data_IF_755619883128
#
_entry.id   IF_755619883128
#
_cell.length_a   1.000
_cell.length_b   1.000
_cell.length_c   1.000
_cell.angle_alpha   90.00
_cell.angle_beta   90.00
_cell.angle_gamma   90.00
#
_symmetry.space_group_name_H-M   'P 1'
#
loop_
_entity.id
_entity.type
_entity.pdbx_description
1 polymer ?
#
# COMPACT_ATOMS: atom_id res chain seq x y z
N UNK A 1 1.02 15.43 -12.85
CA UNK A 1 2.02 14.70 -11.93
C UNK A 1 1.69 14.99 -10.39
N UNK A 2 1.89 13.92 -9.74
CA UNK A 2 2.87 13.08 -9.96
C UNK A 2 2.74 11.67 -10.42
N UNK A 3 2.79 11.13 -10.81
CA UNK A 3 2.84 9.28 -11.11
C UNK A 3 3.65 8.68 -9.86
N UNK A 4 2.54 7.70 -9.08
CA UNK A 4 3.44 7.41 -7.76
C UNK A 4 3.76 5.88 -7.95
N UNK A 5 2.92 5.43 -8.91
CA UNK A 5 3.25 3.55 -8.70
C UNK A 5 2.81 3.21 -9.78
N UNK A 6 3.55 2.52 -10.45
CA UNK A 6 3.72 1.44 -12.02
C UNK A 6 4.84 0.49 -12.10
N UNK A 7 5.40 0.58 -12.96
CA UNK A 7 5.69 1.54 -14.40
C UNK A 7 4.01 0.85 -15.06
N UNK A 8 3.12 1.76 -15.92
CA UNK A 8 2.26 1.67 -17.13
C UNK A 8 2.83 1.58 -17.79
N UNK A 9 2.36 0.26 -19.48
CA UNK A 9 3.53 0.62 -20.45
C UNK A 9 1.66 0.52 -21.56
N UNK A 10 1.82 1.59 -22.34
CA UNK A 10 0.58 2.12 -23.24
C UNK A 10 1.25 1.79 -24.52
N UNK A 11 1.26 0.59 -25.42
CA UNK A 11 1.92 0.56 -26.85
C UNK A 11 3.10 1.21 -26.57
N UNK A 12 3.64 1.96 -27.42
CA UNK A 12 5.01 2.66 -27.02
C UNK A 12 5.37 3.69 -25.69
N UNK A 13 4.45 3.85 -25.21
CA UNK A 13 4.64 4.97 -23.89
C UNK A 13 4.83 3.77 -23.02
N UNK A 14 5.86 4.22 -21.72
CA UNK A 14 6.21 3.91 -20.48
C UNK A 14 6.54 4.85 -19.48
N UNK A 15 5.15 5.21 -18.80
CA UNK A 15 5.08 5.92 -18.11
C UNK A 15 5.81 5.25 -16.59
N UNK A 16 7.26 5.80 -16.38
CA UNK A 16 7.89 4.87 -15.60
C UNK A 16 7.43 5.90 -14.35
N UNK A 17 7.06 5.21 -13.15
CA UNK A 17 6.49 6.00 -11.80
C UNK A 17 7.55 6.25 -10.91
N UNK A 18 6.95 6.76 -9.65
CA UNK A 18 8.53 6.83 -8.37
C UNK A 18 8.66 5.47 -8.10
N UNK A 19 7.61 4.39 -7.76
CA UNK A 19 7.17 3.45 -7.25
C UNK A 19 7.36 2.52 -8.25
N UNK A 20 8.36 1.56 -7.83
CA UNK A 20 8.46 0.08 -8.76
C UNK A 20 7.24 -0.85 -8.41
N UNK A 21 6.10 -0.74 -8.58
CA UNK A 21 5.12 -1.43 -7.99
C UNK A 21 4.81 -3.03 -8.43
N UNK A 22 5.63 -3.24 -9.41
CA UNK A 22 6.34 -4.98 -9.47
C UNK A 22 7.12 -5.42 -8.90
N UNK A 23 8.12 -4.91 -7.79
CA UNK A 23 8.44 -5.23 -7.06
C UNK A 23 7.99 -5.81 -6.02
N UNK A 24 6.92 -4.77 -5.30
CA UNK A 24 6.39 -5.45 -4.14
C UNK A 24 5.24 -6.78 -4.77
N UNK A 25 4.63 -6.49 -5.91
CA UNK A 25 4.05 -7.46 -6.27
C UNK A 25 4.69 -8.86 -6.20
N UNK A 26 5.73 -8.80 -6.52
CA UNK A 26 6.52 -10.57 -6.64
C UNK A 26 6.86 -10.97 -4.84
N UNK A 27 7.00 -10.04 -3.93
CA UNK A 27 7.38 -10.31 -2.86
C UNK A 27 6.11 -10.72 -1.92
N UNK A 28 4.76 -10.51 -2.66
CA UNK A 28 3.42 -11.20 -2.13
C UNK A 28 2.68 -12.03 -2.89
N UNK A 29 3.03 -12.36 -4.15
CA UNK A 29 2.08 -12.87 -5.37
C UNK A 29 2.12 -14.55 -5.17
N UNK A 30 3.28 -14.87 -4.48
CA UNK A 30 3.01 -16.41 -4.24
C UNK A 30 2.43 -17.04 -2.82
N UNK A 31 2.42 -16.10 -1.74
CA UNK A 31 1.77 -16.29 -0.37
C UNK A 31 0.23 -15.84 -0.02
N UNK A 32 -0.29 -14.96 -1.81
CA UNK A 32 -1.16 -14.78 -0.95
C UNK A 32 -2.48 -15.63 -1.81
N UNK A 33 -3.97 -15.92 -1.82
CA UNK A 33 -4.85 -16.62 -2.21
C UNK A 33 -5.47 -16.38 -3.43
N UNK A 34 -4.75 -16.85 -4.94
CA UNK A 34 -5.03 -16.88 -6.05
C UNK A 34 -6.39 -15.55 -6.31
N UNK A 35 -6.16 -14.81 -6.92
CA UNK A 35 -7.29 -13.83 -7.14
C UNK A 35 -8.30 -14.03 -7.63
N UNK A 36 -8.36 -14.83 -8.65
CA UNK A 36 -9.09 -15.34 -9.60
C UNK A 36 -10.44 -15.40 -9.08
N UNK A 37 -11.29 -14.88 -9.38
CA UNK A 37 -12.79 -14.83 -9.03
C UNK A 37 -13.29 -14.59 -8.14
N UNK A 38 -12.22 -13.93 -7.46
CA UNK A 38 -12.48 -13.37 -5.94
C UNK A 38 -13.01 -11.73 -6.18
N UNK A 39 -13.92 -11.50 -5.04
CA UNK A 39 -14.19 -9.64 -5.06
C UNK A 39 -12.92 -9.28 -4.27
N UNK A 40 -11.83 -8.17 -4.49
CA UNK A 40 -11.17 -7.94 -4.24
C UNK A 40 -11.16 -6.18 -3.93
N UNK A 41 -10.82 -5.58 -2.87
CA UNK A 41 -10.97 -4.58 -2.18
C UNK A 41 -9.23 -3.65 -1.81
N UNK A 42 -8.75 -2.78 -2.94
CA UNK A 42 -7.37 -2.29 -2.69
C UNK A 42 -7.88 -0.47 -2.19
N UNK A 43 -7.40 -0.55 -0.73
CA UNK A 43 -7.48 0.62 0.28
C UNK A 43 -6.30 1.47 0.05
N UNK A 44 -6.46 2.75 -0.33
CA UNK A 44 -5.21 3.59 -0.45
C UNK A 44 -4.62 3.15 -2.23
N UNK A 45 -5.33 3.29 -2.96
CA UNK A 45 -5.01 2.56 -4.12
C UNK A 45 -3.89 3.17 -5.51
N UNK A 46 -4.30 4.81 -4.50
CA UNK A 46 -3.33 5.56 -5.18
C UNK A 46 -4.20 5.47 -6.63
N UNK A 47 -3.11 5.73 -7.63
CA UNK A 47 -2.90 5.86 -8.87
C UNK A 47 -3.92 4.48 -9.69
N UNK A 48 -4.19 3.59 -9.18
CA UNK A 48 -4.79 2.07 -9.25
C UNK A 48 -3.66 1.61 -9.56
N UNK A 49 -2.82 1.17 -9.60
CA UNK A 49 -1.64 0.58 -10.32
C UNK A 49 -2.12 -1.18 -9.43
N UNK A 50 -1.96 -0.98 -8.39
CA UNK A 50 -2.74 -2.47 -8.11
C UNK A 50 -4.25 -3.30 -8.60
N UNK A 51 -4.92 -1.76 -8.40
CA UNK A 51 -5.97 -2.07 -8.49
C UNK A 51 -6.14 -2.74 -9.92
N UNK A 52 -5.69 -2.58 -11.00
CA UNK A 52 -5.66 -2.78 -12.19
C UNK A 52 -4.93 -4.37 -12.18
N UNK A 53 -3.52 -4.78 -11.38
CA UNK A 53 -2.85 -5.82 -11.29
C UNK A 53 -3.98 -6.64 -11.25
N UNK A 54 -4.66 -6.77 -9.82
CA UNK A 54 -5.76 -7.59 -9.11
C UNK A 54 -6.36 -8.02 -9.84
N UNK A 55 -7.19 -7.03 -10.99
CA UNK A 55 -7.93 -7.53 -11.90
C UNK A 55 -7.33 -8.05 -12.86
N UNK A 56 -6.44 -7.74 -13.70
CA UNK A 56 -5.39 -9.03 -14.85
C UNK A 56 -5.08 -10.01 -14.16
N UNK A 57 -5.29 -10.04 -12.86
CA UNK A 57 -5.15 -11.89 -12.33
C UNK A 57 -6.07 -12.54 -12.15
N UNK A 58 -7.14 -11.95 -12.85
CA UNK A 58 -8.61 -12.86 -12.86
C UNK A 58 -9.84 -12.18 -11.70
N UNK A 59 -9.18 -11.13 -10.90
CA UNK A 59 -10.39 -11.14 -9.94
C UNK A 59 -11.84 -11.19 -10.76
N UNK A 60 -12.70 -11.18 -9.94
CA UNK A 60 -14.15 -11.03 -10.38
C UNK A 60 -14.62 -9.78 -10.44
N UNK A 61 -13.82 -8.99 -9.31
CA UNK A 61 -13.97 -7.48 -9.57
C UNK A 61 -12.70 -7.06 -8.42
N UNK A 62 -12.09 -5.99 -9.27
CA UNK A 62 -10.88 -5.22 -7.99
C UNK A 62 -11.81 -3.59 -7.73
N UNK A 63 -11.93 -3.71 -6.57
CA UNK A 63 -12.54 -2.11 -6.40
C UNK A 63 -11.10 -1.34 -5.39
N UNK A 64 -10.85 -0.44 -6.08
CA UNK A 64 -9.81 0.49 -5.17
C UNK A 64 -10.63 1.67 -4.69
N UNK A 65 -9.93 2.10 -3.57
CA UNK A 65 -10.33 3.22 -3.08
C UNK A 65 -9.43 4.00 -2.91
N UNK A 66 -9.54 5.48 -3.22
CA UNK A 66 -8.74 6.09 -3.13
C UNK A 66 -9.28 7.73 -3.07
N UNK A 67 -8.54 8.58 -1.58
CA UNK A 67 -9.83 9.90 -1.68
C UNK A 67 -9.27 11.07 -2.46
N UNK A 68 -7.86 11.05 -3.11
CA UNK A 68 -7.21 12.33 -3.98
C UNK A 68 -7.59 11.97 -5.48
N UNK A 69 -8.53 12.95 -5.92
CA UNK A 69 -8.79 12.88 -7.00
C UNK A 69 -8.18 12.96 -8.26
N UNK A 70 -6.93 13.42 -8.01
CA UNK A 70 -6.03 13.28 -9.18
C UNK A 70 -5.54 11.97 -9.67
N UNK A 71 -5.42 11.12 -8.93
CA UNK A 71 -5.06 9.47 -8.52
C UNK A 71 -6.72 8.58 -9.24
N UNK A 72 -7.58 9.10 -9.05
CA UNK A 72 -8.49 9.11 -9.88
C UNK A 72 -8.94 9.75 -11.20
N UNK A 73 -8.62 10.40 -11.45
CA UNK A 73 -7.96 10.92 -12.58
C UNK A 73 -7.17 10.16 -13.58
N UNK A 74 -6.06 9.71 -12.75
CA UNK A 74 -5.06 9.25 -13.46
C UNK A 74 -5.42 7.66 -13.70
N UNK A 75 -6.20 7.21 -12.94
CA UNK A 75 -6.88 5.75 -13.60
C UNK A 75 -7.69 5.78 -14.58
N UNK A 76 -8.80 6.95 -14.62
CA UNK A 76 -9.39 6.48 -15.53
C UNK A 76 -8.86 6.64 -16.96
N UNK A 77 -7.83 7.60 -16.86
CA UNK A 77 -6.74 7.86 -18.42
C UNK A 77 -6.50 6.66 -18.32
N UNK A 78 -5.73 5.90 -17.51
CA UNK A 78 -5.18 4.37 -17.87
C UNK A 78 -6.00 3.75 -18.14
N UNK A 79 -7.30 3.34 -17.90
CA UNK A 79 -8.52 2.29 -18.36
C UNK A 79 -9.09 2.94 -19.43
N UNK A 80 -9.65 4.45 -19.73
CA UNK A 80 -9.69 4.63 -21.13
C UNK A 80 -8.53 4.18 -22.34
N UNK A 81 -7.26 4.23 -22.35
CA UNK A 81 -6.42 3.88 -22.83
C UNK A 81 -5.62 1.73 -22.91
N UNK A 82 -6.43 1.56 -21.86
CA UNK A 82 -6.01 0.19 -22.16
C UNK A 82 -7.75 -0.46 -22.35
N UNK A 83 -7.75 -1.05 -22.89
CA UNK A 83 -9.00 -1.17 -23.62
C UNK A 83 -9.43 -3.31 -23.13
N UNK A 84 -8.69 -3.18 -22.19
CA UNK A 84 -8.74 -4.94 -21.96
C UNK A 84 -9.39 -5.26 -20.31
N UNK A 85 -10.31 -4.22 -19.65
CA UNK A 85 -10.12 -4.21 -18.22
C UNK A 85 -11.43 -4.09 -18.32
N UNK A 86 -12.39 -4.58 -17.75
CA UNK A 86 -13.76 -4.02 -17.47
C UNK A 86 -14.02 -4.88 -16.06
N UNK A 87 -12.96 -5.18 -15.43
CA UNK A 87 -13.47 -5.49 -13.79
C UNK A 87 -13.09 -5.17 -12.89
N UNK A 88 -12.10 -3.92 -13.42
CA UNK A 88 -11.67 -2.54 -11.93
C UNK A 88 -12.28 -1.46 -11.72
N UNK A 89 -12.24 -1.09 -10.66
CA UNK A 89 -13.27 0.20 -10.78
C UNK A 89 -12.32 1.23 -9.62
N UNK A 90 -12.39 2.17 -9.16
CA UNK A 90 -11.80 3.28 -8.49
C UNK A 90 -12.72 4.14 -8.25
N UNK A 91 -12.96 4.31 -6.64
CA UNK A 91 -13.98 5.84 -6.30
C UNK A 91 -13.11 6.34 -5.45
N UNK A 92 -13.94 7.63 -5.50
CA UNK A 92 -12.96 9.02 -5.01
C UNK A 92 -13.55 8.96 -3.20
N UNK A 93 -13.41 7.80 -2.56
CA UNK A 93 -13.74 7.72 -1.02
C UNK A 93 -12.29 7.04 0.16
N UNK A 94 -13.20 7.65 0.97
CA UNK A 94 -11.95 6.76 2.29
C UNK A 94 -12.28 5.79 2.85
N UNK A 95 -11.62 4.71 3.63
CA UNK A 95 -12.43 3.43 3.88
C UNK A 95 -13.05 3.58 5.04
N UNK A 96 -13.44 5.29 6.09
CA UNK A 96 -14.33 5.32 6.78
C UNK A 96 -15.87 5.84 6.48
N UNK A 97 -15.64 6.22 4.98
CA UNK A 97 -16.86 6.78 4.36
C UNK A 97 -17.75 5.67 3.30
N UNK A 98 -17.15 4.11 3.05
CA UNK A 98 -17.49 2.87 2.97
C UNK A 98 -18.49 2.52 3.81
N UNK A 99 -19.99 2.08 3.27
CA UNK A 99 -20.59 1.36 4.24
C UNK A 99 -19.74 -0.02 4.69
N UNK A 100 -20.12 -0.67 5.74
CA UNK A 100 -19.95 -1.94 6.41
C UNK A 100 -20.21 -2.82 5.30
N UNK A 101 -19.47 -3.64 4.53
CA UNK A 101 -19.79 -4.43 3.33
C UNK A 101 -19.10 -5.93 3.27
N UNK A 102 -19.16 -6.79 4.13
CA UNK A 102 -18.31 -8.12 4.15
C UNK A 102 -18.73 -9.03 3.12
N UNK A 103 -18.24 -8.26 1.91
CA UNK A 103 -18.30 -9.38 0.48
C UNK A 103 -16.76 -9.47 0.12
N UNK A 104 -15.63 -8.70 0.71
CA UNK A 104 -14.53 -9.10 -0.32
C UNK A 104 -13.72 -10.17 0.72
N UNK A 105 -13.40 -10.93 -0.33
CA UNK A 105 -12.71 -12.07 -0.18
C UNK A 105 -11.03 -12.01 0.02
N UNK A 106 -10.65 -11.09 -0.64
CA UNK A 106 -9.11 -10.49 -0.04
C UNK A 106 -9.12 -8.81 -0.15
N UNK A 107 -8.84 -8.23 0.79
CA UNK A 107 -8.44 -6.96 1.29
C UNK A 107 -6.73 -6.27 1.54
N UNK A 108 -6.94 -5.41 0.49
CA UNK A 108 -5.03 -5.13 0.45
C UNK A 108 -5.09 -3.65 0.99
N UNK A 109 -4.37 -3.40 2.10
CA UNK A 109 -4.14 -1.92 3.06
C UNK A 109 -2.76 -2.09 2.33
N UNK A 110 -1.89 -1.41 1.39
CA UNK A 110 -0.17 -1.31 0.85
C UNK A 110 -0.03 -0.02 1.24
N UNK A 111 0.63 0.68 2.11
CA UNK A 111 1.07 1.72 2.64
C UNK A 111 0.45 2.72 2.97
N UNK A 112 -0.75 2.51 3.82
CA UNK A 112 -1.75 3.05 4.46
C UNK A 112 -1.72 3.33 5.95
N UNK A 113 -1.59 2.32 6.44
CA UNK A 113 -1.72 1.85 8.41
C UNK A 113 -0.98 3.78 8.88
N UNK A 114 0.40 3.33 8.21
CA UNK A 114 1.19 4.41 8.98
C UNK A 114 0.66 5.78 8.97
N UNK A 115 -0.03 6.16 7.83
CA UNK A 115 -0.51 7.32 7.84
C UNK A 115 -2.03 7.56 8.85
N UNK A 116 -2.32 6.92 9.07
CA UNK A 116 -3.50 6.77 10.23
C UNK A 116 -3.09 7.05 11.51
N UNK A 117 -3.90 8.24 12.10
CA UNK A 117 -3.69 8.46 13.14
C UNK A 117 -4.19 7.33 14.21
N UNK A 118 -5.96 7.07 14.35
CA UNK A 118 -6.20 5.13 15.01
C UNK A 118 -5.67 4.22 13.98
N UNK A 119 -4.79 3.59 14.23
CA UNK A 119 -4.43 2.44 13.65
C UNK A 119 -5.74 1.67 14.10
N UNK A 120 -6.00 1.37 15.24
CA UNK A 120 -7.01 -0.20 15.69
C UNK A 120 -8.54 0.38 14.90
N UNK A 121 -8.94 1.70 14.59
CA UNK A 121 -9.85 1.94 14.03
C UNK A 121 -9.72 1.44 12.49
N UNK A 122 -8.62 2.19 12.21
CA UNK A 122 -8.69 1.78 10.92
C UNK A 122 -8.23 -0.19 10.25
N UNK A 123 -7.80 -0.83 11.30
CA UNK A 123 -7.80 -2.39 11.12
C UNK A 123 -9.39 -2.78 10.96
N UNK A 124 -9.97 -2.19 12.39
CA UNK A 124 -11.50 -2.79 12.45
C UNK A 124 -12.17 -2.56 10.70
N UNK A 125 -12.35 -1.08 10.45
CA UNK A 125 -13.03 -0.83 9.66
C UNK A 125 -12.46 -1.90 8.05
N UNK A 126 -10.67 -2.29 8.22
CA UNK A 126 -10.63 -3.39 6.96
C UNK A 126 -11.49 -4.78 7.43
N UNK A 127 -11.69 -4.87 8.39
CA UNK A 127 -12.25 -5.98 9.22
C UNK A 127 -13.86 -5.97 8.83
N UNK A 128 -14.66 -4.66 8.76
CA UNK A 128 -15.96 -5.02 8.01
C UNK A 128 -16.29 -4.84 7.02
N UNK A 129 -15.05 -4.66 5.79
CA UNK A 129 -15.22 -5.35 4.05
C UNK A 129 -14.94 -6.61 3.90
N UNK A 130 -14.46 -7.68 5.04
CA UNK A 130 -14.21 -9.19 4.87
C UNK A 130 -15.12 -9.92 4.84
N UNK A 131 -15.13 -10.58 3.73
CA UNK A 131 -15.68 -11.84 4.06
C UNK A 131 -15.54 -13.25 4.91
N UNK A 132 -16.52 -14.09 5.20
CA UNK A 132 -15.89 -14.65 6.45
C UNK A 132 -14.59 -15.94 5.64
N UNK A 133 -14.28 -16.61 5.45
CA UNK A 133 -12.67 -16.77 4.57
C UNK A 133 -12.22 -16.12 3.68
N UNK A 134 -11.84 -15.05 5.02
CA UNK A 134 -11.06 -13.63 3.92
C UNK A 134 -9.87 -13.60 4.03
N UNK A 135 -8.86 -12.84 3.84
CA UNK A 135 -7.75 -12.49 3.58
C UNK A 135 -8.04 -10.86 3.75
N UNK A 136 -6.55 -10.58 4.70
CA UNK A 136 -6.23 -9.36 4.67
C UNK A 136 -4.68 -8.93 4.23
N UNK A 137 -4.28 -8.83 3.30
CA UNK A 137 -2.85 -8.14 2.86
C UNK A 137 -1.96 -6.79 2.98
N UNK A 138 -1.63 -6.79 4.47
CA UNK A 138 -1.17 -5.41 5.12
C UNK A 138 0.45 -5.12 4.62
N UNK A 139 0.38 -3.98 4.12
CA UNK A 139 1.60 -3.61 3.89
C UNK A 139 2.24 -2.15 4.55
N UNK A 140 3.04 -2.11 5.70
CA UNK A 140 3.24 -0.88 6.61
C UNK A 140 4.90 -0.44 6.55
N UNK A 141 4.90 0.62 7.06
CA UNK A 141 6.56 0.84 7.98
C UNK A 141 6.56 0.32 8.96
N UNK A 142 7.76 -0.23 9.39
CA UNK A 142 8.33 -1.09 10.32
C UNK A 142 9.53 -0.10 11.36
N UNK A 143 9.68 -0.36 12.59
CA UNK A 143 10.51 -0.24 13.10
C UNK A 143 11.61 -1.60 14.33
N UNK A 144 12.34 -1.45 13.93
CA UNK A 144 13.32 -2.66 15.03
C UNK A 144 12.64 -2.28 16.65
N UNK A 145 12.35 -3.27 17.48
CA UNK A 145 11.73 -3.24 18.81
C UNK A 145 11.29 -4.63 19.22
N UNK A 146 11.09 -4.36 20.37
CA UNK A 146 10.45 -5.21 21.51
C UNK A 146 8.21 -5.01 20.96
N UNK A 147 7.84 -6.18 21.49
CA UNK A 147 6.43 -5.82 21.89
C UNK A 147 6.06 -4.47 22.29
N UNK A 148 4.94 -4.40 21.56
CA UNK A 148 4.92 -2.82 22.36
C UNK A 148 5.49 -1.67 22.02
N UNK A 149 6.84 -1.30 21.54
CA UNK A 149 7.33 -0.71 20.98
C UNK A 149 6.92 0.17 19.68
N UNK A 150 6.60 1.22 19.46
CA UNK A 150 6.47 1.77 18.04
C UNK A 150 7.27 3.29 18.11
N UNK A 151 7.44 3.69 16.68
CA UNK A 151 8.29 5.00 16.78
C UNK A 151 7.23 6.06 16.22
N UNK A 152 7.02 7.11 17.01
CA UNK A 152 6.04 8.16 16.66
C UNK A 152 6.94 9.55 16.42
N UNK A 153 7.03 9.74 14.82
CA UNK A 153 8.21 11.25 14.77
C UNK A 153 7.72 12.25 15.55
N UNK A 154 8.40 13.27 16.19
CA UNK A 154 8.09 14.36 16.12
C UNK A 154 7.92 15.32 15.07
N UNK A 155 7.79 15.21 13.49
CA UNK A 155 7.87 15.97 12.87
C UNK A 155 7.85 14.77 11.57
N UNK A 156 8.18 15.09 10.35
CA UNK A 156 8.52 14.52 9.51
C UNK A 156 9.51 13.01 9.63
N UNK A 157 8.85 11.89 8.81
CA UNK A 157 9.55 11.04 8.80
C UNK A 157 10.01 10.62 7.30
N UNK A 158 11.44 10.25 6.20
CA UNK A 158 11.50 10.16 5.60
C UNK A 158 10.88 10.93 4.25
N UNK A 159 11.04 12.38 5.01
CA UNK A 159 10.02 13.50 4.24
C UNK A 159 8.89 14.08 4.11
N UNK A 160 8.28 12.67 4.80
CA UNK A 160 6.51 12.82 4.67
C UNK A 160 5.78 13.45 5.91
N UNK A 161 4.81 14.13 5.80
CA UNK A 161 4.63 15.02 6.93
C UNK A 161 3.42 14.19 8.17
N UNK A 162 3.07 13.12 7.45
CA UNK A 162 1.73 11.76 8.01
C UNK A 162 2.09 10.87 8.11
N UNK A 163 3.13 10.64 8.48
CA UNK A 163 3.41 9.22 9.01
C UNK A 163 3.64 9.54 10.90
N UNK A 164 2.59 8.48 11.17
CA UNK A 164 1.83 8.85 12.52
C UNK A 164 2.25 7.98 13.88
N UNK A 165 2.41 6.92 13.11
CA UNK A 165 3.25 5.57 13.71
C UNK A 165 3.56 4.46 12.91
N UNK A 166 4.92 4.04 13.14
CA UNK A 166 5.77 2.28 13.15
C UNK A 166 5.92 1.62 13.84
N UNK A 167 4.81 0.57 14.08
CA UNK A 167 5.17 -0.56 15.07
C UNK A 167 6.65 -1.31 14.55
N UNK A 168 6.82 -1.83 15.85
CA UNK A 168 7.42 -3.22 15.84
C UNK A 168 6.71 -4.08 14.97
N UNK A 169 7.36 -4.93 14.51
CA UNK A 169 6.85 -6.74 13.97
C UNK A 169 5.72 -7.10 15.16
N UNK A 170 6.42 -7.37 16.23
CA UNK A 170 5.44 -7.89 17.13
C UNK A 170 4.47 -7.03 17.53
N UNK A 171 4.81 -5.69 17.79
CA UNK A 171 3.83 -4.59 18.05
C UNK A 171 2.05 -4.65 17.31
N UNK A 172 2.82 -4.89 15.40
CA UNK A 172 1.79 -5.08 14.89
C UNK A 172 0.91 -6.16 14.36
N UNK A 173 1.26 -7.39 14.83
CA UNK A 173 0.95 -8.78 15.42
C UNK A 173 0.35 -8.62 16.30
N UNK A 174 0.27 -7.99 17.24
CA UNK A 174 -0.51 -7.20 18.64
C UNK A 174 -1.49 -6.77 17.99
N UNK A 175 -1.60 -5.81 17.18
CA UNK A 175 -2.25 -4.85 16.59
C UNK A 175 -3.80 -5.83 16.11
N UNK A 176 -2.80 -6.18 15.18
CA UNK A 176 -3.66 -7.37 14.45
C UNK A 176 -4.83 -8.70 15.43
N UNK A 177 -4.13 -8.99 16.22
CA UNK A 177 -4.88 -10.05 16.61
C UNK A 177 -5.73 -9.38 17.77
N UNK A 178 -5.74 -8.47 18.31
CA UNK A 178 -6.43 -7.44 19.73
C UNK A 178 -7.93 -6.98 18.54
N UNK A 179 -7.09 -6.80 17.29
CA UNK A 179 -8.80 -6.28 15.66
C UNK A 179 -9.23 -7.64 15.85
N UNK A 180 -8.77 -8.86 16.48
CA UNK A 180 -9.90 -9.86 15.64
C UNK A 180 -9.06 -10.64 14.67
N UNK A 181 -8.39 -10.31 13.85
CA UNK A 181 -7.47 -11.43 13.25
C UNK A 181 -6.57 -12.69 13.29
N UNK A 182 -6.95 -13.59 12.74
CA UNK A 182 -5.98 -15.05 12.90
C UNK A 182 -5.19 -15.19 11.62
N UNK A 183 -4.28 -16.23 12.25
CA UNK A 183 -3.25 -16.75 10.61
C UNK A 183 -2.05 -15.29 10.30
N UNK A 184 -1.98 -14.78 11.27
CA UNK A 184 -0.95 -13.63 11.43
C UNK A 184 0.49 -14.19 10.99
N UNK A 185 0.95 -13.87 9.40
CA UNK A 185 2.03 -14.33 8.66
C UNK A 185 2.84 -13.60 8.55
N UNK A 186 3.63 -13.01 8.67
CA UNK A 186 4.68 -12.19 8.12
C UNK A 186 5.79 -13.16 6.87
N UNK A 187 5.68 -11.98 5.85
CA UNK A 187 6.20 -12.76 4.70
C UNK A 187 7.02 -12.25 4.07
N UNK A 188 6.98 -10.83 4.34
CA UNK A 188 8.51 -10.15 4.27
C UNK A 188 8.59 -8.85 4.79
N UNK A 189 10.40 -8.78 4.69
CA UNK A 189 10.25 -7.33 5.75
C UNK A 189 11.68 -7.28 4.92
N UNK A 190 11.41 -6.40 4.61
CA UNK A 190 12.45 -5.31 3.24
C UNK A 190 12.66 -4.11 3.85
N UNK A 191 13.79 -3.75 3.67
CA UNK A 191 14.51 -2.06 3.34
C UNK A 191 14.24 -1.50 2.11
N UNK A 192 13.43 -0.21 1.97
CA UNK A 192 13.25 0.58 0.74
C UNK A 192 14.42 1.01 0.00
N UNK A 193 14.61 0.94 -1.43
CA UNK A 193 15.85 0.89 -1.60
C UNK A 193 15.77 2.22 -3.42
N UNK A 194 16.71 2.79 -3.56
CA UNK A 194 16.57 3.51 -4.20
C UNK A 194 15.87 3.07 -5.98
N UNK A 195 16.48 1.80 -5.92
CA UNK A 195 15.65 1.09 -6.87
C UNK A 195 13.93 0.61 -6.98
N UNK A 196 13.31 0.68 -5.62
CA UNK A 196 11.86 0.27 -5.93
C UNK A 196 11.25 2.25 -5.66
N UNK A 197 11.89 3.01 -4.96
CA UNK A 197 11.52 4.47 -4.78
C UNK A 197 12.58 5.12 -5.57
N UNK A 198 12.17 6.11 -6.80
CA UNK A 198 13.24 6.30 -7.64
C UNK A 198 13.07 7.63 -8.10
N UNK A 199 13.54 8.40 -8.79
CA UNK A 199 13.45 9.52 -9.40
C UNK A 199 12.98 9.20 -10.73
N UNK A 200 11.79 9.80 -11.62
CA UNK A 200 11.74 9.56 -12.95
C UNK A 200 10.89 11.03 -13.31
N UNK A 201 11.31 11.18 -14.85
CA UNK A 201 10.42 12.42 -15.29
C UNK A 201 8.66 12.76 -15.14
N UNK A 202 8.33 11.16 -14.85
CA UNK A 202 6.93 11.23 -14.41
C UNK A 202 7.06 11.48 -12.73
N UNK A 203 7.32 12.45 -12.01
CA UNK A 203 7.18 12.67 -11.14
C UNK A 203 6.97 14.26 -10.67
N UNK A 204 7.39 15.10 -11.43
CA UNK A 204 7.08 16.17 -11.64
C UNK A 204 8.54 16.73 -11.84
N UNK A 205 8.26 18.26 -12.33
CA UNK A 205 9.52 19.46 -12.50
C UNK A 205 10.75 19.14 -11.27
N UNK A 206 10.34 19.64 -10.26
CA UNK A 206 11.65 18.92 -8.69
C UNK A 206 11.23 17.70 -8.39
N UNK A 207 11.49 16.19 -9.33
CA UNK A 207 11.51 14.97 -8.33
C UNK A 207 12.35 14.86 -7.18
N UNK A 208 12.01 14.60 -6.12
CA UNK A 208 12.12 13.63 -4.98
C UNK A 208 11.86 12.11 -4.45
N UNK A 209 12.55 11.95 -4.38
CA UNK A 209 12.57 10.12 -4.09
C UNK A 209 13.60 10.09 -3.11
N UNK A 210 13.14 8.37 -2.30
CA UNK A 210 14.26 8.05 -1.27
C UNK A 210 15.53 8.71 -1.12
N UNK A 211 16.38 8.64 -2.15
CA UNK A 211 17.61 8.92 -2.04
C UNK A 211 18.04 10.57 -1.74
N UNK A 212 17.07 11.36 -1.66
CA UNK A 212 16.53 12.80 -0.85
C UNK A 212 16.12 13.07 0.15
N UNK A 213 15.31 11.35 0.57
CA UNK A 213 14.69 11.17 2.05
C UNK A 213 16.28 11.23 2.92
N UNK A 214 17.30 10.77 2.68
CA UNK A 214 18.15 9.72 3.31
C UNK A 214 19.27 10.59 3.52
N UNK A 215 20.00 10.24 4.79
CA UNK A 215 20.84 11.13 5.36
C UNK A 215 22.26 10.80 4.57
N UNK A 216 22.70 11.85 3.50
CA UNK A 216 23.67 11.50 3.01
C UNK A 216 25.12 11.05 3.56
N UNK A 217 25.08 10.86 4.57
CA UNK A 217 26.21 10.69 5.22
C UNK A 217 26.12 9.36 5.99
N UNK A 218 24.93 9.08 6.42
CA UNK A 218 24.57 7.87 6.84
C UNK A 218 23.24 7.09 6.18
N UNK A 219 23.50 6.76 4.75
CA UNK A 219 22.03 6.05 4.34
C UNK A 219 21.26 5.11 5.26
N UNK A 220 21.38 4.86 6.12
CA UNK A 220 20.88 4.09 7.38
C UNK A 220 19.62 4.74 7.27
N UNK A 221 20.02 5.83 8.24
CA UNK A 221 18.96 7.34 8.37
C UNK A 221 18.36 7.92 7.38
N UNK A 222 16.88 8.33 7.90
CA UNK A 222 16.33 9.10 6.88
C UNK A 222 17.23 10.82 7.90
N UNK A 223 16.69 12.12 6.87
CA UNK A 223 17.66 13.27 6.82
C UNK A 223 16.96 13.86 7.92
N UNK A 224 15.48 13.34 8.90
CA UNK A 224 15.56 13.44 10.22
C UNK A 224 16.17 13.00 11.27
N UNK A 225 17.08 11.69 10.62
CA UNK A 225 18.00 11.10 11.93
C UNK A 225 17.23 9.73 12.72
N UNK A 226 15.84 9.28 11.72
CA UNK A 226 15.11 8.37 11.75
C UNK A 226 15.67 7.02 11.40
N UNK A 227 15.86 5.81 11.83
CA UNK A 227 16.27 4.74 10.98
C UNK A 227 15.36 4.91 9.53
N UNK A 228 16.47 4.06 8.32
CA UNK A 228 16.06 4.04 6.66
C UNK A 228 14.51 3.01 6.37
N UNK A 229 13.58 3.85 5.87
CA UNK A 229 12.26 3.24 5.71
C UNK A 229 12.37 1.08 5.58
N UNK A 230 12.08 0.68 6.53
CA UNK A 230 11.77 -0.77 6.38
C UNK A 230 10.26 -0.93 6.57
N UNK A 231 9.91 -2.00 5.74
CA UNK A 231 8.49 -2.19 5.32
C UNK A 231 8.21 -4.02 5.71
N UNK A 232 7.07 -4.09 6.27
CA UNK A 232 6.79 -5.37 6.51
C UNK A 232 5.06 -5.92 5.55
N UNK A 233 5.29 -6.84 4.92
CA UNK A 233 4.12 -7.23 4.28
C UNK A 233 3.62 -8.47 5.47
N UNK A 234 2.54 -8.44 5.92
CA UNK A 234 1.55 -9.07 6.69
C UNK A 234 0.28 -9.53 6.44
N UNK A 235 0.12 -11.03 6.15
CA UNK A 235 -1.09 -11.79 5.70
C UNK A 235 -2.21 -12.20 7.05
N UNK A 236 -3.00 -12.31 6.77
CA UNK A 236 -3.89 -12.66 8.00
C UNK A 236 -5.56 -12.41 7.68
N UNK A 237 -5.76 -13.85 8.35
CA UNK A 237 -7.69 -14.36 8.13
C UNK A 237 -8.49 -13.13 8.66
N UNK A 238 -9.64 -13.33 8.43
CA UNK A 238 -11.33 -12.64 9.05
C UNK A 238 -10.81 -13.63 10.27
#
# INVERSE_FOLDING_TARGET
LPWRKGPFILNDLILESEWQGDMKWQRLKNDITPLKNRRVLDVGAGNGYFTLRMALEGAKKALGIEPFLLFNYQYAAIKALHKQDSNSMLLPLRLEEMPSMPIFESVFSMGVLYHQRDHMLHLSNLKEMMASDSELILETLIIDGDKGYSLIPEGRYANMRNVHCLPSIETLKSWLFDSGYRNIRVIDISQTTPNEQRKTQWIGDNPASLEDFLDPSDPSLTVEGHPAPTRAIVICNN
#
